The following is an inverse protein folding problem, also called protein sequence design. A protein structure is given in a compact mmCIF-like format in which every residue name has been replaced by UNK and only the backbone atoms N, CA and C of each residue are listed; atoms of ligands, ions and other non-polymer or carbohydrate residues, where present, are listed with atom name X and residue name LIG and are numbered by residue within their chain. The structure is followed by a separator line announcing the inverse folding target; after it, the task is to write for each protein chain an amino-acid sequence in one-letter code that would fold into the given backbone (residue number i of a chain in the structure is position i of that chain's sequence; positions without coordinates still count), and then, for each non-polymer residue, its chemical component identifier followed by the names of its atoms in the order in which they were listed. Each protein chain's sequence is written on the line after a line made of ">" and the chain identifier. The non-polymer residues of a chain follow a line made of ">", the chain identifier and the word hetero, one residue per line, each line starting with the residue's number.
data_IF_667386051226
#
_entry.id   IF_667386051226
#
_cell.length_a   1.000
_cell.length_b   1.000
_cell.length_c   1.000
_cell.angle_alpha   90.00
_cell.angle_beta   90.00
_cell.angle_gamma   90.00
#
_symmetry.space_group_name_H-M   'P 1'
#
loop_
_entity.id
_entity.type
_entity.pdbx_description
1 polymer ?
#
# COMPACT_ATOMS: atom_id res chain seq x y z
N UNK A 1 -24.36 28.47 -15.66
CA UNK A 1 -24.73 28.39 -16.98
C UNK A 1 -24.18 27.85 -17.87
N UNK A 2 -24.23 26.23 -17.78
CA UNK A 2 -22.89 26.04 -18.92
C UNK A 2 -24.39 25.02 -19.63
N UNK A 3 -24.19 25.30 -21.36
CA UNK A 3 -25.31 24.60 -22.31
C UNK A 3 -24.95 23.47 -22.67
N UNK A 4 -25.86 22.02 -22.24
CA UNK A 4 -25.49 21.45 -22.64
C UNK A 4 -26.00 21.22 -23.67
N UNK A 5 -25.51 21.00 -25.02
CA UNK A 5 -26.49 21.00 -26.69
C UNK A 5 -26.42 19.21 -26.82
N UNK A 6 -27.82 19.35 -26.69
CA UNK A 6 -28.34 18.14 -27.66
C UNK A 6 -28.40 17.29 -28.51
N UNK A 7 -27.09 16.62 -28.72
CA UNK A 7 -27.07 15.95 -30.50
C UNK A 7 -28.76 14.84 -30.95
N UNK A 8 -29.10 14.79 -31.70
CA UNK A 8 -30.00 13.75 -32.43
C UNK A 8 -29.31 12.71 -32.20
N UNK A 9 -30.29 12.01 -32.11
CA UNK A 9 -29.97 10.00 -32.03
C UNK A 9 -30.17 9.66 -33.61
N UNK A 10 -28.47 9.35 -33.62
CA UNK A 10 -29.02 9.05 -35.09
C UNK A 10 -27.25 8.94 -35.84
N UNK A 11 -26.63 7.71 -36.12
CA UNK A 11 -25.31 7.33 -36.25
C UNK A 11 -24.21 7.36 -35.74
N UNK A 12 -23.80 6.55 -34.66
CA UNK A 12 -22.68 6.17 -34.31
C UNK A 12 -22.03 5.38 -35.42
N UNK A 13 -21.24 5.46 -35.64
CA UNK A 13 -20.17 4.62 -36.62
C UNK A 13 -19.17 4.08 -35.71
N UNK A 14 -19.10 2.55 -35.52
CA UNK A 14 -17.57 2.24 -34.59
C UNK A 14 -16.68 2.22 -35.30
N UNK A 15 -15.18 4.22 -34.53
CA UNK A 15 -14.17 3.55 -35.09
C UNK A 15 -13.84 2.94 -33.95
N UNK A 16 -12.67 1.80 -34.55
CA UNK A 16 -11.89 0.80 -33.83
C UNK A 16 -10.68 2.00 -33.08
N UNK A 17 -10.52 1.79 -31.72
CA UNK A 17 -9.41 2.37 -31.09
C UNK A 17 -9.46 2.46 -29.78
N UNK A 18 -8.59 1.25 -29.04
CA UNK A 18 -8.09 1.65 -27.58
C UNK A 18 -9.18 1.36 -26.82
N UNK A 19 -8.35 0.51 -25.73
CA UNK A 19 -9.37 0.24 -24.20
C UNK A 19 -10.24 1.46 -23.13
N UNK A 20 -10.87 1.59 -23.98
CA UNK A 20 -11.88 2.24 -22.84
C UNK A 20 -12.85 2.07 -23.61
N UNK A 21 -13.68 0.94 -23.13
CA UNK A 21 -14.99 0.37 -22.99
C UNK A 21 -15.96 0.95 -21.80
N UNK A 22 -16.50 2.18 -22.61
CA UNK A 22 -17.59 2.86 -21.44
C UNK A 22 -18.70 1.76 -21.51
N UNK A 23 -19.53 1.40 -20.33
CA UNK A 23 -20.52 0.30 -20.33
C UNK A 23 -21.63 1.21 -20.55
N UNK A 24 -22.41 1.04 -21.54
CA UNK A 24 -23.82 1.86 -21.25
C UNK A 24 -24.96 0.85 -21.10
N UNK A 25 -25.28 0.99 -20.00
CA UNK A 25 -26.77 0.24 -19.79
C UNK A 25 -27.98 0.64 -19.56
N UNK A 26 -28.24 0.19 -20.67
CA UNK A 26 -30.23 0.70 -20.76
C UNK A 26 -31.26 0.04 -20.07
N UNK A 27 -31.74 1.22 -18.97
CA UNK A 27 -33.08 0.66 -18.33
C UNK A 27 -34.26 1.60 -18.80
N UNK A 28 -35.23 0.90 -19.37
CA UNK A 28 -35.87 1.54 -19.99
C UNK A 28 -36.98 2.23 -19.24
N UNK A 29 -37.00 3.28 -19.45
CA UNK A 29 -37.72 4.87 -19.65
C UNK A 29 -36.74 5.77 -19.68
N UNK A 30 -36.15 6.21 -20.96
CA UNK A 30 -35.60 6.93 -21.00
C UNK A 30 -34.60 8.32 -20.63
N UNK A 31 -33.73 7.43 -19.26
CA UNK A 31 -32.79 8.37 -18.76
C UNK A 31 -31.53 7.42 -19.36
N UNK A 32 -30.38 8.15 -19.86
CA UNK A 32 -29.14 7.57 -20.19
C UNK A 32 -28.90 7.40 -19.16
N UNK A 33 -28.23 6.90 -18.23
CA UNK A 33 -27.49 7.13 -16.78
C UNK A 33 -25.59 6.93 -17.18
N UNK A 34 -25.18 7.93 -17.35
CA UNK A 34 -23.61 7.53 -17.71
C UNK A 34 -23.01 7.24 -16.50
N UNK A 35 -22.38 6.06 -16.44
CA UNK A 35 -21.88 5.31 -15.71
C UNK A 35 -20.55 5.97 -15.21
N UNK A 36 -20.08 6.90 -14.50
CA UNK A 36 -19.07 7.46 -14.18
C UNK A 36 -18.03 6.37 -13.72
N UNK A 37 -17.08 6.32 -14.56
CA UNK A 37 -15.99 5.07 -14.08
C UNK A 37 -15.27 5.50 -12.47
N UNK A 38 -15.34 4.69 -11.36
CA UNK A 38 -14.57 5.28 -10.53
C UNK A 38 -12.63 4.83 -10.83
N UNK A 39 -12.20 5.63 -10.27
CA UNK A 39 -10.69 6.00 -10.32
C UNK A 39 -9.97 4.95 -8.95
N UNK A 40 -11.03 4.88 -8.24
CA UNK A 40 -10.39 4.22 -6.66
C UNK A 40 -9.75 2.80 -7.32
N UNK A 41 -10.44 2.11 -7.89
CA UNK A 41 -10.26 0.67 -8.24
C UNK A 41 -9.07 0.67 -8.91
N UNK A 42 -8.67 1.51 -10.07
CA UNK A 42 -7.44 1.42 -10.74
C UNK A 42 -6.31 2.23 -9.56
N UNK A 43 -6.31 2.88 -8.70
CA UNK A 43 -5.23 4.05 -7.59
C UNK A 43 -5.25 2.69 -7.13
N UNK A 44 -6.21 2.25 -6.54
CA UNK A 44 -5.72 0.44 -5.40
C UNK A 44 -4.96 -0.32 -5.64
N UNK A 45 -5.05 -0.67 -7.49
CA UNK A 45 -4.28 -1.74 -8.01
C UNK A 45 -2.73 -0.97 -8.05
N UNK A 46 -2.28 0.06 -7.98
CA UNK A 46 -0.76 0.96 -7.93
C UNK A 46 -0.74 0.73 -6.61
N UNK A 47 -1.74 1.32 -5.36
CA UNK A 47 -1.02 0.60 -4.38
C UNK A 47 -0.48 -0.74 -3.86
N UNK A 48 -1.06 -1.66 -4.30
CA UNK A 48 -1.07 -2.82 -4.18
C UNK A 48 0.63 -3.44 -4.94
N UNK A 49 0.92 -2.92 -5.61
CA UNK A 49 2.37 -2.31 -5.84
C UNK A 49 3.06 -2.02 -5.46
N UNK A 50 2.80 -1.02 -5.06
CA UNK A 50 3.33 -0.24 -3.66
C UNK A 50 4.07 -1.33 -2.25
N UNK A 51 2.78 -1.51 -1.98
CA UNK A 51 3.07 -2.54 -0.65
C UNK A 51 3.76 -3.40 -1.34
N UNK A 52 3.72 -4.43 -1.96
CA UNK A 52 5.11 -5.70 -2.60
C UNK A 52 6.17 -4.98 -2.99
N UNK A 53 6.41 -3.80 -3.65
CA UNK A 53 7.96 -3.36 -3.20
C UNK A 53 8.50 -2.75 -1.87
N UNK A 54 7.60 -2.07 -1.10
CA UNK A 54 7.87 -2.47 0.06
C UNK A 54 8.35 -4.08 0.84
N UNK A 55 7.49 -4.69 0.75
CA UNK A 55 7.86 -6.04 1.24
C UNK A 55 9.07 -6.86 0.32
N UNK A 56 9.45 -6.59 -0.66
CA UNK A 56 10.38 -6.87 -1.24
C UNK A 56 11.74 -6.20 -0.91
N UNK A 57 11.63 -4.81 -0.50
CA UNK A 57 12.72 -4.06 -0.19
C UNK A 57 12.86 -4.06 1.63
N UNK A 58 11.96 -4.81 2.19
CA UNK A 58 12.42 -5.31 3.57
C UNK A 58 13.09 -6.36 3.58
N UNK A 59 12.71 -7.35 2.75
CA UNK A 59 13.80 -8.77 2.59
C UNK A 59 15.36 -8.46 2.49
N UNK A 60 15.40 -7.25 1.68
CA UNK A 60 17.05 -6.79 0.89
C UNK A 60 17.46 -6.66 2.07
N UNK A 61 16.96 -5.30 3.14
CA UNK A 61 16.88 -5.11 4.16
C UNK A 61 17.80 -5.91 4.94
N UNK A 62 16.61 -6.90 5.26
CA UNK A 62 16.45 -8.35 5.96
C UNK A 62 17.78 -8.72 6.16
N UNK A 63 17.98 -9.41 4.67
CA UNK A 63 19.92 -9.92 3.87
C UNK A 63 20.46 -8.99 3.89
N UNK A 64 20.61 -7.83 3.86
CA UNK A 64 22.01 -6.96 4.35
C UNK A 64 22.27 -7.09 5.93
N UNK A 65 21.37 -7.17 7.00
CA UNK A 65 21.36 -6.99 8.52
C UNK A 65 21.78 -8.23 8.83
N UNK A 66 21.39 -9.37 8.17
CA UNK A 66 21.86 -11.37 8.40
C UNK A 66 23.45 -11.24 8.08
N UNK A 67 23.45 -10.71 6.89
CA UNK A 67 24.98 -10.30 6.31
C UNK A 67 25.91 -10.19 7.64
N UNK A 68 25.56 -8.97 7.89
CA UNK A 68 26.05 -8.06 8.64
C UNK A 68 26.33 -8.97 9.98
N UNK A 69 25.45 -9.82 10.40
CA UNK A 69 25.20 -10.56 11.89
C UNK A 69 24.62 -9.99 12.94
N UNK A 70 23.59 -8.78 12.32
CA UNK A 70 22.55 -8.51 13.44
C UNK A 70 21.07 -8.88 13.47
N UNK A 71 20.82 -10.01 14.10
CA UNK A 71 19.76 -10.55 13.91
C UNK A 71 18.41 -10.59 14.15
N UNK A 72 18.43 -9.42 15.32
CA UNK A 72 17.39 -8.68 15.78
C UNK A 72 16.99 -7.32 14.77
N UNK A 73 18.08 -6.89 14.45
CA UNK A 73 17.62 -5.89 13.06
C UNK A 73 16.74 -7.24 12.02
N UNK A 74 17.80 -8.09 11.31
CA UNK A 74 17.06 -8.65 10.44
C UNK A 74 15.96 -9.39 10.78
N UNK A 75 15.38 -10.06 11.64
CA UNK A 75 14.47 -10.18 12.31
C UNK A 75 13.17 -8.98 12.66
N UNK A 76 13.38 -8.03 12.48
CA UNK A 76 12.35 -6.95 12.48
C UNK A 76 12.04 -6.78 10.87
N UNK A 77 13.25 -6.52 10.56
CA UNK A 77 12.87 -6.42 8.53
C UNK A 77 12.13 -7.50 7.98
N UNK A 78 12.59 -8.87 8.45
CA UNK A 78 11.91 -10.12 7.89
C UNK A 78 10.39 -10.17 8.68
N UNK A 79 9.91 -10.03 9.42
CA UNK A 79 8.37 -9.55 9.86
C UNK A 79 7.88 -8.17 9.17
N UNK A 80 8.17 -7.41 8.98
CA UNK A 80 7.66 -6.02 8.28
C UNK A 80 7.59 -6.55 6.83
N UNK A 81 8.44 -7.49 6.35
CA UNK A 81 8.22 -7.69 4.58
C UNK A 81 7.19 -8.60 4.57
N UNK A 82 6.86 -9.38 5.66
CA UNK A 82 5.18 -9.87 5.44
C UNK A 82 4.33 -9.19 6.17
N UNK A 83 4.34 -8.30 6.67
CA UNK A 83 3.21 -7.01 7.21
C UNK A 83 2.86 -6.30 6.03
N UNK A 84 3.99 -5.93 5.18
CA UNK A 84 3.51 -4.95 3.68
C UNK A 84 2.74 -5.92 2.59
N UNK A 85 3.53 -6.96 2.96
CA UNK A 85 2.56 -8.12 1.66
C UNK A 85 1.34 -8.67 2.14
N UNK A 86 0.66 -8.99 4.02
CA UNK A 86 -0.41 -8.60 4.39
C UNK A 86 -1.24 -7.24 4.02
N UNK A 87 -0.54 -6.54 3.67
CA UNK A 87 -1.49 -4.63 3.35
C UNK A 87 -1.37 -4.94 1.75
N UNK A 88 -0.57 -5.80 1.20
CA UNK A 88 -1.08 -5.65 -0.05
C UNK A 88 -2.03 -6.47 -0.43
N UNK A 89 -2.28 -7.89 0.01
CA UNK A 89 -3.54 -8.79 0.24
C UNK A 89 -4.56 -8.33 0.65
N UNK A 90 -4.74 -7.29 1.66
CA UNK A 90 -5.72 -6.79 2.19
C UNK A 90 -6.70 -6.26 0.94
N UNK A 91 -5.35 -5.05 0.28
CA UNK A 91 -6.28 -4.30 -0.78
C UNK A 91 -7.01 -5.22 -2.32
N UNK A 92 -6.02 -6.25 -1.98
CA UNK A 92 -6.26 -7.23 -3.04
C UNK A 92 -7.44 -8.07 -2.89
N UNK A 93 -7.93 -8.25 -1.48
CA UNK A 93 -9.35 -8.81 -1.29
C UNK A 93 -10.41 -7.76 -0.89
N UNK A 94 -10.00 -6.44 -0.99
CA UNK A 94 -10.67 -5.53 -0.79
C UNK A 94 -11.45 -5.22 -2.88
N UNK A 95 -10.37 -5.15 -3.72
CA UNK A 95 -11.15 -5.40 -4.84
C UNK A 95 -12.12 -6.52 -5.55
N UNK A 96 -11.09 -7.60 -4.84
CA UNK A 96 -12.40 -9.04 -5.47
C UNK A 96 -13.73 -8.62 -4.52
N UNK A 97 -13.61 -8.20 -3.30
CA UNK A 97 -15.62 -7.85 -2.80
C UNK A 97 -15.81 -7.22 -3.13
N UNK A 98 -14.94 -5.98 -4.03
CA UNK A 98 -15.92 -4.56 -4.63
C UNK A 98 -16.36 -5.87 -5.94
N UNK A 99 -15.81 -6.72 -6.76
CA UNK A 99 -16.02 -6.85 -7.82
C UNK A 99 -15.15 -6.16 -8.67
N UNK A 100 -14.36 -5.60 -8.28
CA UNK A 100 -13.54 -4.60 -9.36
C UNK A 100 -12.14 -6.10 -10.00
N UNK A 101 -11.85 -5.70 -10.73
CA UNK A 101 -10.41 -6.18 -11.51
C UNK A 101 -9.10 -6.05 -10.99
N UNK A 102 -8.42 -7.10 -10.57
CA UNK A 102 -7.35 -6.98 -10.01
C UNK A 102 -6.19 -7.34 -10.64
N UNK A 103 -4.73 -6.23 -10.73
CA UNK A 103 -3.87 -6.26 -11.76
C UNK A 103 -2.82 -6.75 -10.54
N UNK A 104 -2.24 -7.30 -10.59
CA UNK A 104 -0.48 -7.96 -9.51
C UNK A 104 0.81 -7.25 -10.55
N UNK A 105 0.98 -6.13 -10.13
CA UNK A 105 1.90 -5.39 -10.92
C UNK A 105 3.14 -5.96 -10.62
N UNK A 106 4.15 -6.00 -11.59
CA UNK A 106 5.52 -6.33 -11.32
C UNK A 106 6.09 -5.13 -10.35
N UNK A 107 7.22 -5.52 -9.31
CA UNK A 107 8.03 -4.59 -8.73
C UNK A 107 9.38 -4.26 -8.83
N UNK A 108 9.76 -2.94 -9.08
CA UNK A 108 11.05 -2.60 -9.12
C UNK A 108 12.34 -3.59 -7.86
N UNK A 109 13.74 -3.55 -9.05
CA UNK A 109 15.05 -4.13 -8.02
C UNK A 109 14.78 -3.06 -6.63
N UNK A 110 14.90 -3.85 -5.19
CA UNK A 110 15.09 -3.23 -4.19
C UNK A 110 16.81 -2.58 -3.63
N UNK A 111 17.13 -2.02 -3.30
CA UNK A 111 18.36 -1.39 -2.76
C UNK A 111 18.70 -2.63 -2.01
N UNK A 112 20.17 -2.73 -2.39
CA UNK A 112 20.92 -4.36 -1.95
C UNK A 112 21.58 -4.07 -1.07
N UNK A 113 22.43 -2.70 -1.17
CA UNK A 113 23.65 -2.36 -0.61
C UNK A 113 23.55 -0.71 -0.03
N UNK A 114 24.39 -1.25 1.10
CA UNK A 114 24.23 0.33 2.31
C UNK A 114 25.36 0.73 2.57
N UNK A 115 25.49 1.87 3.22
CA UNK A 115 26.80 2.46 3.62
C UNK A 115 27.15 1.86 5.01
N UNK A 116 26.10 2.04 5.50
CA UNK A 116 26.45 1.70 7.57
C UNK A 116 24.71 1.20 7.44
N UNK A 117 24.87 0.83 8.60
CA UNK A 117 23.48 0.54 9.73
C UNK A 117 22.18 1.47 9.70
N UNK A 118 22.54 2.66 9.40
CA UNK A 118 21.65 3.44 9.59
C UNK A 118 20.66 3.74 8.63
N UNK A 119 21.60 3.65 7.31
CA UNK A 119 21.20 4.21 6.10
C UNK A 119 19.81 2.88 5.62
N UNK A 120 19.76 1.42 5.86
CA UNK A 120 18.95 0.77 5.68
C UNK A 120 17.37 1.37 6.48
N UNK A 121 17.45 1.75 7.39
CA UNK A 121 16.27 2.33 8.59
C UNK A 121 15.99 3.45 7.72
N UNK A 122 16.99 4.68 7.45
CA UNK A 122 16.39 5.73 7.12
C UNK A 122 15.57 5.43 5.15
N UNK A 123 15.97 4.45 4.53
CA UNK A 123 15.62 4.09 3.94
C UNK A 123 14.23 3.96 3.73
N UNK A 124 13.97 2.82 4.99
CA UNK A 124 12.29 2.06 5.40
C UNK A 124 11.45 3.69 5.94
N UNK A 125 12.48 4.25 6.96
CA UNK A 125 11.54 5.25 7.03
C UNK A 125 11.07 6.27 6.04
N UNK A 126 11.63 6.89 5.14
CA UNK A 126 11.54 7.34 3.98
C UNK A 126 10.32 6.96 2.80
N UNK A 127 10.16 5.59 2.98
CA UNK A 127 9.22 4.67 2.07
C UNK A 127 7.94 4.63 2.77
N UNK A 128 7.80 4.38 4.33
CA UNK A 128 6.74 4.93 4.97
C UNK A 128 5.96 5.92 5.28
N UNK A 129 6.74 7.05 4.92
CA UNK A 129 5.75 8.60 4.65
C UNK A 129 5.66 8.57 3.50
N UNK A 130 6.19 7.98 2.50
CA UNK A 130 5.78 7.90 1.05
C UNK A 130 4.09 7.41 0.89
N UNK A 131 4.68 6.21 1.48
CA UNK A 131 2.81 5.22 1.60
C UNK A 131 1.83 5.77 2.50
N UNK A 132 2.71 6.84 3.53
CA UNK A 132 1.15 7.48 4.12
C UNK A 132 0.71 8.37 3.40
N UNK A 133 1.40 9.09 2.50
CA UNK A 133 0.92 10.13 1.57
C UNK A 133 -0.21 9.74 0.09
N UNK A 134 0.80 8.21 0.00
CA UNK A 134 -0.31 7.55 -0.88
C UNK A 134 -1.66 6.80 -0.43
N UNK A 135 -1.92 6.07 0.81
CA UNK A 135 -3.04 6.30 1.36
C UNK A 135 -3.92 7.58 1.89
N UNK A 136 -3.01 8.01 2.50
CA UNK A 136 -4.07 9.63 2.08
C UNK A 136 -4.28 9.87 1.13
N UNK A 137 -3.74 9.86 -0.12
CA UNK A 137 -4.35 10.30 -1.41
C UNK A 137 -5.79 8.92 -1.77
N UNK A 138 -5.64 8.13 -1.45
CA UNK A 138 -6.78 6.62 -1.72
C UNK A 138 -7.76 7.22 -0.93
N UNK A 139 -8.03 7.89 0.45
CA UNK A 139 -8.67 8.57 1.29
C UNK A 139 -9.25 9.43 0.70
N UNK A 140 -8.88 10.26 0.10
CA UNK A 140 -9.83 11.42 -0.47
C UNK A 140 -9.96 11.43 -1.81
N UNK A 141 -9.73 10.62 -2.60
CA UNK A 141 -10.26 9.69 -3.85
C UNK A 141 -11.69 9.42 -3.60
N UNK A 142 -11.90 8.32 -2.29
CA UNK A 142 -12.53 7.55 -2.16
C UNK A 142 -14.22 8.67 -1.75
N UNK A 143 -13.41 10.15 -1.05
CA UNK A 143 -13.99 10.84 -0.64
C UNK A 143 -14.69 11.97 -1.90
N UNK A 144 -14.03 12.09 -2.66
CA UNK A 144 -14.10 12.66 -4.08
C UNK A 144 -15.61 12.18 -4.70
N UNK A 145 -15.30 10.68 -4.73
CA UNK A 145 -16.31 9.86 -5.60
C UNK A 145 -17.61 9.45 -4.43
N UNK A 146 -17.42 9.61 -3.33
CA UNK A 146 -18.58 9.22 -2.22
C UNK A 146 -18.49 7.85 -2.32
N UNK A 147 -17.77 7.04 -2.58
CA UNK A 147 -17.36 5.54 -1.74
C UNK A 147 -17.03 5.79 -0.38
N UNK A 148 -17.85 5.90 0.76
CA UNK A 148 -17.99 5.61 1.71
C UNK A 148 -17.45 4.44 2.17
N UNK A 149 -17.60 3.29 1.52
CA UNK A 149 -17.05 1.59 2.08
C UNK A 149 -15.52 1.88 1.81
N UNK A 150 -15.23 2.41 0.82
CA UNK A 150 -13.71 2.88 0.23
C UNK A 150 -12.95 3.46 1.31
N UNK A 151 -13.70 4.54 2.09
CA UNK A 151 -13.27 5.68 2.65
C UNK A 151 -12.45 4.62 4.02
N UNK A 152 -13.97 4.01 3.98
CA UNK A 152 -13.92 3.41 5.58
C UNK A 152 -12.84 2.04 5.78
N UNK A 153 -12.70 1.38 4.73
CA UNK A 153 -11.68 0.42 4.67
C UNK A 153 -10.45 1.08 4.70
N UNK A 154 -10.06 2.35 4.04
CA UNK A 154 -8.75 3.00 3.98
C UNK A 154 -8.36 3.79 5.29
N UNK A 155 -9.31 3.88 6.26
CA UNK A 155 -8.79 4.86 7.51
C UNK A 155 -8.13 3.40 8.07
N UNK A 156 -8.44 2.02 8.28
CA UNK A 156 -7.38 0.93 8.79
C UNK A 156 -5.79 1.61 8.42
N UNK A 157 -5.64 1.34 7.14
CA UNK A 157 -4.28 1.58 6.65
C UNK A 157 -4.17 3.12 7.07
N UNK A 158 -4.65 4.33 7.32
CA UNK A 158 -3.90 5.61 8.04
C UNK A 158 -3.62 5.05 9.49
N UNK A 159 -4.52 4.38 10.29
CA UNK A 159 -4.06 4.40 11.81
C UNK A 159 -3.25 3.82 11.57
N UNK A 160 -2.48 2.83 11.25
CA UNK A 160 -1.67 1.90 10.40
C UNK A 160 -0.41 2.59 10.26
N UNK A 161 0.00 3.08 9.37
CA UNK A 161 0.50 4.11 8.85
C UNK A 161 1.62 5.02 9.78
N UNK A 162 0.44 5.15 11.09
CA UNK A 162 0.99 6.42 11.73
C UNK A 162 1.84 5.10 12.66
N UNK A 163 1.65 4.15 13.03
CA UNK A 163 2.32 3.37 13.85
C UNK A 163 4.02 2.66 12.88
N UNK A 164 3.39 2.20 11.80
CA UNK A 164 5.07 2.19 10.95
C UNK A 164 5.53 3.68 10.95
N UNK A 165 5.63 4.63 10.93
CA UNK A 165 6.39 6.10 10.84
C UNK A 165 6.39 6.08 11.97
N UNK A 166 6.30 5.69 13.09
CA UNK A 166 6.57 6.00 14.39
C UNK A 166 7.61 4.88 14.86
N UNK A 167 7.35 3.64 14.48
CA UNK A 167 7.88 2.78 15.31
C UNK A 167 9.66 2.77 14.10
N UNK A 168 9.45 2.97 13.09
CA UNK A 168 10.88 3.14 12.22
C UNK A 168 11.20 4.47 12.67
N UNK A 169 10.65 5.17 13.09
CA UNK A 169 11.55 6.52 13.69
C UNK A 169 12.22 6.69 15.03
N UNK A 170 11.28 5.49 15.69
CA UNK A 170 11.85 4.98 16.84
C UNK A 170 13.30 4.36 16.95
N UNK A 171 13.28 3.04 15.92
CA UNK A 171 14.14 2.54 15.43
C UNK A 171 15.46 3.55 14.92
N UNK A 172 15.07 4.18 13.66
CA UNK A 172 16.14 5.32 13.46
C UNK A 172 17.05 5.94 14.16
N UNK A 173 16.00 6.48 15.38
CA UNK A 173 16.71 7.35 15.97
C UNK A 173 17.61 6.50 17.49
N UNK A 174 17.43 5.21 18.09
CA UNK A 174 18.15 4.09 18.51
C UNK A 174 19.66 3.54 17.73
N UNK A 175 19.51 3.03 16.54
CA UNK A 175 20.23 3.03 15.59
C UNK A 175 21.31 4.45 15.42
N UNK A 176 21.08 5.29 15.20
CA UNK A 176 22.08 6.32 14.88
C UNK A 176 22.29 6.91 16.84
N UNK A 177 21.62 6.66 17.67
CA UNK A 177 22.42 6.79 18.87
C UNK A 177 23.52 5.81 18.91
N UNK A 178 23.70 4.56 18.83
CA UNK A 178 24.15 3.53 19.00
C UNK A 178 25.41 3.83 18.36
N UNK A 179 25.33 4.10 17.08
CA UNK A 179 26.72 4.73 16.52
C UNK A 179 27.49 3.16 16.03
N UNK A 180 28.29 2.55 16.34
CA UNK A 180 29.22 1.82 16.32
C UNK A 180 28.65 0.50 17.24
N UNK A 181 28.41 1.23 17.97
CA UNK A 181 28.17 -0.06 18.50
C UNK A 181 26.44 -0.87 18.70
N UNK A 182 26.74 -1.63 17.50
CA UNK A 182 25.57 -2.49 16.69
C UNK A 182 25.02 -2.77 17.54
N UNK A 183 25.99 -3.86 18.63
CA UNK A 183 25.14 -4.73 19.43
C UNK A 183 24.32 -4.15 20.47
N UNK A 184 24.42 -2.83 21.00
CA UNK A 184 23.18 -2.08 21.84
C UNK A 184 22.03 -2.11 20.97
N UNK A 185 21.89 -2.10 19.94
CA UNK A 185 21.14 -2.00 19.08
C UNK A 185 20.19 -3.10 19.25
N UNK A 186 20.80 -4.58 18.74
CA UNK A 186 20.79 -6.29 19.10
C UNK A 186 20.11 -6.34 20.55
N UNK A 187 20.57 -6.09 21.84
CA UNK A 187 20.26 -5.60 22.78
C UNK A 187 19.16 -5.19 23.24
N UNK A 188 18.70 -3.94 22.55
CA UNK A 188 17.53 -2.93 23.04
C UNK A 188 16.22 -3.50 21.82
N UNK A 189 16.33 -4.22 20.77
CA UNK A 189 15.25 -5.07 20.14
C UNK A 189 15.25 -6.71 20.81
N UNK A 190 16.00 -7.07 21.11
CA UNK A 190 15.83 -8.43 21.82
C UNK A 190 14.71 -8.51 23.27
N UNK A 191 14.97 -7.23 23.67
CA UNK A 191 13.88 -6.51 25.10
C UNK A 191 13.33 -5.73 25.24
N UNK A 192 12.67 -5.16 23.60
CA UNK A 192 11.37 -4.36 22.96
C UNK A 192 11.14 -4.52 22.04
N UNK A 193 9.80 -4.81 22.45
CA UNK A 193 9.12 -5.02 21.30
C UNK A 193 9.24 -3.49 20.05
N UNK A 194 9.39 -3.41 18.74
CA UNK A 194 9.66 -2.54 18.05
C UNK A 194 8.48 -2.82 16.32
N UNK A 195 7.56 -2.09 16.57
CA UNK A 195 6.95 -2.38 15.19
C UNK A 195 5.84 -3.43 15.95
N UNK A 196 4.89 -4.29 14.89
CA UNK A 196 4.12 -5.11 14.77
C UNK A 196 5.35 -6.62 14.95
N UNK A 197 4.17 -7.34 16.23
CA UNK A 197 5.09 -8.91 17.00
C UNK A 197 4.38 -9.70 15.94
N UNK A 198 3.97 -9.69 14.90
CA UNK A 198 3.12 -10.84 13.72
C UNK A 198 1.62 -10.96 14.31
N UNK A 199 1.48 -10.65 15.32
CA UNK A 199 -0.19 -11.21 15.77
C UNK A 199 -1.01 -10.42 15.16
N UNK A 200 -2.27 -10.89 14.73
CA UNK A 200 -3.29 -10.02 13.83
C UNK A 200 -3.71 -9.24 14.78
N UNK A 201 -4.25 -7.79 14.14
CA UNK A 201 -5.08 -7.08 14.38
C UNK A 201 -6.41 -7.27 14.90
N UNK A 202 -7.24 -7.50 15.91
CA UNK A 202 -8.46 -7.65 16.18
C UNK A 202 -9.44 -7.05 14.47
N UNK A 203 -8.80 -5.99 14.23
CA UNK A 203 -9.62 -4.89 13.64
C UNK A 203 -8.92 -5.00 12.17
N UNK A 204 -7.96 -5.63 11.90
CA UNK A 204 -7.53 -5.79 10.56
C UNK A 204 -8.33 -6.23 9.42
N UNK A 205 -8.44 -5.67 8.20
CA UNK A 205 -9.14 -6.02 6.85
C UNK A 205 -8.46 -7.49 6.49
N UNK A 206 -9.48 -8.00 5.88
CA UNK A 206 -9.21 -9.29 5.39
C UNK A 206 -8.14 -9.44 4.06
N UNK A 207 -7.19 -10.42 4.31
CA UNK A 207 -6.29 -10.55 3.39
C UNK A 207 -6.58 -11.64 2.97
N UNK A 208 -6.69 -11.66 0.92
CA UNK A 208 -6.81 -12.48 0.58
C UNK A 208 -5.54 -13.56 0.20
N UNK A 209 -6.77 -15.15 0.52
CA UNK A 209 -5.54 -15.94 1.01
C UNK A 209 -5.15 -16.36 2.47
N UNK A 210 -5.41 -15.27 2.94
CA UNK A 210 -5.37 -14.94 4.70
C UNK A 210 -4.02 -14.34 4.99
N UNK A 211 -3.68 -13.85 6.26
CA UNK A 211 -2.36 -13.14 6.51
C UNK A 211 -1.31 -14.65 6.67
N UNK A 212 -0.04 -13.93 6.53
CA UNK A 212 0.78 -14.71 7.38
C UNK A 212 1.20 -14.96 8.84
#
# INVERSE_FOLDING_TARGET
>A
MRNVFLLPVGQLTAERGGPEAASLVFWGTGATRVRVVSRLPAAVNEQIGHEFAASHQYVAIAVYYDAETLPQLAAHFYRQAVEERNHAMMLVQYLLDAGEDVAVPGVAEPQTSFSNAAEPVELALAQEKTVTQQIAGLVELARQENDLVGEQFLHWFLKEQREEVSSMSALLAVVKRAGDSLLLVEDFLSRNAVGDQGAPEADAPAAAGGAL
#
